data_IF_847541189421
#
_entry.id   IF_847541189421
#
_cell.length_a   1.000
_cell.length_b   1.000
_cell.length_c   1.000
_cell.angle_alpha   90.00
_cell.angle_beta   90.00
_cell.angle_gamma   90.00
#
_symmetry.space_group_name_H-M   'P 1'
#
loop_
_entity.id
_entity.type
_entity.pdbx_description
1 polymer ?
#
# COMPACT_ATOMS: atom_id res chain seq x y z
N UNK A 1 9.34 -6.57 -3.38
CA UNK A 1 9.74 -5.55 -4.14
C UNK A 1 10.40 -4.93 -3.80
N UNK A 2 11.74 -4.72 -3.73
CA UNK A 2 12.57 -3.45 -3.25
C UNK A 2 12.37 -2.15 -3.38
N UNK A 3 13.52 -0.80 -2.75
CA UNK A 3 13.37 0.52 -2.99
C UNK A 3 13.83 0.97 -4.95
N UNK A 4 14.61 -0.19 -5.52
CA UNK A 4 15.32 -0.23 -7.09
C UNK A 4 14.59 -1.05 -7.57
N UNK A 5 13.26 -1.58 -7.81
CA UNK A 5 12.48 -2.48 -8.15
C UNK A 5 12.56 -3.93 -8.14
N UNK A 6 13.91 -4.56 -7.85
CA UNK A 6 14.58 -5.36 -7.73
C UNK A 6 13.40 -6.64 -6.45
N UNK A 7 13.22 -7.76 -6.94
CA UNK A 7 12.99 -8.52 -5.95
C UNK A 7 13.96 -9.14 -5.12
N UNK A 8 13.45 -9.18 -3.79
CA UNK A 8 14.31 -9.64 -2.67
C UNK A 8 14.13 -10.80 -2.20
N UNK A 9 14.72 -11.50 -1.98
CA UNK A 9 14.42 -13.06 -0.96
C UNK A 9 14.56 -13.15 -0.27
N UNK A 10 14.40 -13.84 0.85
CA UNK A 10 15.50 -14.14 2.09
C UNK A 10 15.21 -16.11 1.71
N UNK A 11 16.40 -16.57 2.17
CA UNK A 11 16.69 -17.75 1.78
C UNK A 11 17.42 -18.30 3.24
N UNK A 12 17.32 -19.27 3.95
CA UNK A 12 17.82 -19.79 4.74
C UNK A 12 19.11 -20.39 5.10
N UNK A 13 19.84 -20.14 3.53
CA UNK A 13 21.14 -20.88 3.62
C UNK A 13 21.66 -22.30 4.17
N UNK A 14 20.09 -22.87 4.02
CA UNK A 14 20.27 -24.56 4.34
C UNK A 14 20.16 -25.67 3.36
N UNK A 15 21.04 -26.69 3.70
CA UNK A 15 21.28 -27.72 3.02
C UNK A 15 19.43 -28.60 2.91
N UNK A 16 19.59 -28.48 4.33
CA UNK A 16 18.64 -30.26 4.88
C UNK A 16 17.26 -28.85 5.14
N UNK A 17 16.07 -28.66 4.66
CA UNK A 17 14.68 -28.28 4.26
C UNK A 17 14.04 -29.82 4.75
N UNK A 18 13.72 -29.55 5.71
CA UNK A 18 12.92 -30.28 6.67
C UNK A 18 12.05 -30.04 8.04
N UNK A 19 10.81 -30.36 8.32
CA UNK A 19 9.83 -29.97 9.30
C UNK A 19 10.31 -31.01 10.57
N UNK A 20 10.88 -32.09 10.67
CA UNK A 20 11.03 -33.15 11.75
C UNK A 20 12.03 -33.27 12.60
N UNK A 21 11.99 -33.10 13.68
CA UNK A 21 13.16 -33.12 15.01
C UNK A 21 14.31 -33.56 14.73
N UNK A 22 14.35 -35.22 13.59
CA UNK A 22 15.37 -35.54 13.66
C UNK A 22 16.67 -35.18 12.87
N UNK A 23 16.06 -34.28 12.44
CA UNK A 23 17.45 -33.20 11.41
C UNK A 23 17.62 -31.91 12.46
N UNK A 24 16.72 -31.08 12.99
CA UNK A 24 17.17 -29.97 14.11
C UNK A 24 18.55 -29.93 14.45
N UNK A 25 19.41 -31.44 14.52
CA UNK A 25 20.52 -31.24 15.28
C UNK A 25 21.84 -31.56 14.26
N UNK A 26 21.23 -31.52 12.92
CA UNK A 26 22.15 -32.42 12.09
C UNK A 26 23.62 -31.18 11.78
N UNK A 27 24.65 -31.81 12.15
CA UNK A 27 26.29 -30.98 12.25
C UNK A 27 26.26 -29.96 10.84
N UNK A 28 25.39 -30.77 9.75
CA UNK A 28 25.97 -29.81 8.77
C UNK A 28 24.86 -28.86 8.32
N UNK A 29 24.31 -28.57 9.47
CA UNK A 29 23.28 -27.04 9.48
C UNK A 29 24.19 -25.97 9.47
N UNK A 30 24.01 -25.02 8.54
CA UNK A 30 24.61 -23.32 9.15
C UNK A 30 23.43 -23.28 9.63
N UNK A 31 24.01 -22.66 11.42
CA UNK A 31 23.15 -22.11 12.18
C UNK A 31 23.42 -20.58 12.51
N UNK A 32 24.29 -20.33 11.68
CA UNK A 32 24.79 -18.43 11.79
C UNK A 32 24.88 -17.93 10.33
N UNK A 33 24.32 -18.17 9.45
CA UNK A 33 24.25 -17.52 8.10
C UNK A 33 22.99 -17.18 7.60
N UNK A 34 22.54 -16.64 7.17
CA UNK A 34 21.60 -16.35 6.09
C UNK A 34 22.04 -16.19 4.92
N UNK A 35 20.60 -16.12 3.71
CA UNK A 35 21.25 -15.13 2.05
C UNK A 35 20.39 -14.57 1.80
N UNK A 36 20.44 -13.58 1.46
CA UNK A 36 19.26 -12.77 1.01
C UNK A 36 19.66 -12.76 -0.84
N UNK A 37 19.00 -12.89 -1.59
CA UNK A 37 18.89 -12.92 -3.25
C UNK A 37 18.13 -11.55 -3.86
N UNK A 38 19.05 -11.19 -4.48
CA UNK A 38 18.58 -9.97 -5.28
C UNK A 38 18.19 -10.20 -6.91
N UNK A 39 17.00 -10.35 -7.59
CA UNK A 39 16.93 -10.84 -8.54
C UNK A 39 16.91 -9.35 -9.09
N UNK A 40 17.39 -8.88 -10.60
CA UNK A 40 16.75 -8.23 -11.48
C UNK A 40 16.53 -8.40 -13.14
N UNK A 41 16.32 -7.67 -13.31
CA UNK A 41 16.03 -8.03 -15.01
C UNK A 41 17.51 -7.36 -15.86
N UNK A 42 17.99 -8.25 -16.39
CA UNK A 42 19.14 -7.92 -17.43
C UNK A 42 19.29 -7.21 -18.07
N UNK A 43 20.04 -6.60 -18.11
CA UNK A 43 20.49 -5.06 -19.40
C UNK A 43 19.44 -4.12 -19.11
N UNK A 44 18.49 -3.89 -17.94
CA UNK A 44 17.46 -3.08 -17.15
C UNK A 44 17.98 -2.16 -16.41
N UNK A 45 17.61 -1.06 -16.17
CA UNK A 45 17.88 0.23 -15.13
C UNK A 45 17.01 -0.26 -14.08
N UNK A 46 17.87 -0.12 -13.10
CA UNK A 46 16.86 0.16 -11.39
C UNK A 46 16.23 1.43 -11.94
N UNK A 47 15.09 0.89 -11.05
CA UNK A 47 14.47 2.06 -10.41
C UNK A 47 15.69 2.69 -9.02
N UNK A 48 15.09 4.45 -9.42
CA UNK A 48 16.12 5.18 -9.09
C UNK A 48 15.20 5.27 -7.52
N UNK A 49 16.55 5.17 -6.48
CA UNK A 49 15.90 5.02 -4.62
C UNK A 49 14.56 6.57 -4.41
N UNK A 50 14.19 6.14 -3.78
CA UNK A 50 13.38 7.35 -3.51
C UNK A 50 13.58 8.21 -2.43
N UNK A 51 13.79 9.48 -2.49
CA UNK A 51 13.97 10.21 -1.07
C UNK A 51 12.64 9.65 -0.29
N UNK A 52 12.75 8.73 1.02
CA UNK A 52 11.85 8.40 1.55
C UNK A 52 12.53 9.30 3.03
N UNK A 53 13.77 8.72 3.59
CA UNK A 53 14.46 9.19 4.86
C UNK A 53 14.98 10.73 4.44
N UNK A 54 14.35 12.12 5.38
CA UNK A 54 14.61 13.38 5.66
C UNK A 54 13.87 13.94 3.84
N UNK A 55 13.21 13.01 3.84
CA UNK A 55 11.67 13.88 3.39
C UNK A 55 10.87 14.29 4.46
N UNK A 56 10.55 15.87 3.84
CA UNK A 56 9.17 16.53 4.42
C UNK A 56 7.83 15.53 4.14
N UNK A 57 7.00 15.93 4.87
CA UNK A 57 5.18 15.47 4.57
C UNK A 57 5.26 15.93 3.17
N UNK A 58 5.40 16.99 2.16
CA UNK A 58 4.71 17.46 0.87
C UNK A 58 5.60 16.45 -0.22
N UNK A 59 6.60 16.06 -0.13
CA UNK A 59 7.91 15.38 -0.63
C UNK A 59 7.10 13.68 -0.53
N UNK A 60 6.61 13.54 0.55
CA UNK A 60 6.30 12.12 1.30
C UNK A 60 4.99 11.45 0.33
N UNK A 61 3.82 12.82 0.68
CA UNK A 61 2.88 13.50 -0.06
C UNK A 61 2.78 12.96 -1.46
N UNK A 62 4.14 13.48 -2.50
CA UNK A 62 3.97 13.45 -3.75
C UNK A 62 4.43 11.79 -3.96
N UNK A 63 4.95 11.33 -3.24
CA UNK A 63 5.58 9.73 -3.44
C UNK A 63 4.23 8.67 -3.57
N UNK A 64 3.33 8.91 -3.24
CA UNK A 64 1.77 8.24 -3.40
C UNK A 64 1.73 8.20 -4.94
N UNK A 65 2.35 9.49 -5.93
CA UNK A 65 2.17 9.12 -7.30
C UNK A 65 3.01 7.88 -7.77
N UNK A 66 4.18 7.74 -7.06
CA UNK A 66 5.46 6.84 -7.39
C UNK A 66 4.78 5.57 -8.39
N UNK A 67 5.38 5.35 -9.22
CA UNK A 67 4.99 4.18 -10.20
C UNK A 67 5.37 2.56 -8.93
N UNK A 68 6.50 2.50 -8.07
CA UNK A 68 7.22 1.87 -7.37
C UNK A 68 6.20 1.97 -6.20
N UNK A 69 5.42 0.57 -5.93
CA UNK A 69 4.64 0.16 -4.58
C UNK A 69 5.54 0.56 -3.69
N UNK A 70 6.67 -0.48 -3.65
CA UNK A 70 7.63 0.05 -2.49
C UNK A 70 7.77 1.60 -1.56
N UNK A 71 7.64 2.24 -2.57
CA UNK A 71 8.17 3.84 -2.82
C UNK A 71 6.65 4.54 -1.78
N UNK A 72 5.66 4.20 -2.59
CA UNK A 72 4.17 4.55 -2.09
C UNK A 72 3.92 4.23 -0.81
N UNK A 73 4.23 2.60 -0.06
CA UNK A 73 4.06 2.23 1.05
C UNK A 73 4.69 3.24 1.96
N UNK A 74 5.87 2.83 1.60
CA UNK A 74 7.01 3.82 2.74
C UNK A 74 6.80 4.84 3.08
N UNK A 75 6.37 5.89 1.94
CA UNK A 75 5.54 6.84 1.92
C UNK A 75 4.11 7.73 3.23
N UNK A 76 3.48 6.46 3.10
CA UNK A 76 2.26 6.26 3.91
C UNK A 76 2.64 5.94 5.29
N UNK A 77 3.79 5.05 5.30
CA UNK A 77 4.13 4.48 7.03
C UNK A 77 5.00 5.90 7.38
N UNK A 78 5.93 6.59 7.01
CA UNK A 78 6.17 7.49 7.70
C UNK A 78 5.66 8.83 7.51
N UNK A 79 4.33 8.79 6.92
CA UNK A 79 3.45 9.82 7.29
C UNK A 79 2.81 9.42 8.42
N UNK A 80 2.18 8.19 8.47
CA UNK A 80 1.39 7.60 9.60
C UNK A 80 1.76 7.69 10.97
N UNK A 81 3.52 7.64 10.63
CA UNK A 81 4.08 7.27 12.06
C UNK A 81 4.47 8.65 12.86
N UNK A 82 4.22 9.84 12.21
CA UNK A 82 4.80 10.93 12.24
C UNK A 82 3.90 12.26 13.05
N UNK A 83 2.67 11.94 12.03
CA UNK A 83 1.44 13.09 12.23
C UNK A 83 0.13 12.13 12.84
N UNK A 84 -0.81 12.98 13.13
CA UNK A 84 -1.76 12.69 13.98
C UNK A 84 -2.99 12.38 12.44
N UNK A 85 -4.08 11.71 13.66
CA UNK A 85 -4.69 10.86 12.20
C UNK A 85 -5.65 12.02 11.05
N UNK A 86 -5.82 12.79 11.71
CA UNK A 86 -6.52 14.60 11.33
C UNK A 86 -5.47 14.94 10.48
N UNK A 87 -4.11 15.03 10.99
CA UNK A 87 -3.48 15.39 9.95
C UNK A 87 -3.45 14.94 8.75
N UNK A 88 -3.27 13.63 8.41
CA UNK A 88 -2.73 12.51 7.87
C UNK A 88 -4.19 12.92 6.84
N UNK A 89 -5.61 13.25 7.35
CA UNK A 89 -6.70 13.17 6.58
C UNK A 89 -6.45 14.53 5.51
N UNK A 90 -6.34 15.80 6.07
CA UNK A 90 -6.05 17.04 5.86
C UNK A 90 -4.60 16.46 4.61
N UNK A 91 -3.84 16.04 4.76
CA UNK A 91 -3.24 15.92 3.97
C UNK A 91 -3.31 14.87 2.68
N UNK A 92 -4.12 14.24 2.59
CA UNK A 92 -4.78 13.11 1.65
C UNK A 92 -5.76 13.88 0.93
N UNK A 93 -6.65 14.54 1.67
CA UNK A 93 -7.59 15.56 0.64
C UNK A 93 -7.15 16.59 0.44
N UNK A 94 -5.78 16.99 0.41
CA UNK A 94 -4.97 18.37 -0.14
C UNK A 94 -4.58 17.57 -1.46
N UNK A 95 -3.99 16.00 -1.49
CA UNK A 95 -3.11 15.37 -2.63
C UNK A 95 -4.85 15.28 -3.44
N UNK A 96 -5.55 14.72 -2.91
CA UNK A 96 -6.77 14.64 -3.82
C UNK A 96 -7.43 15.93 -4.49
N UNK A 97 -7.33 16.77 -4.33
CA UNK A 97 -7.76 18.16 -4.42
C UNK A 97 -6.84 18.55 -5.90
N UNK A 98 -5.78 18.26 -5.55
CA UNK A 98 -4.30 18.66 -6.91
C UNK A 98 -4.43 17.73 -7.91
N UNK A 99 -5.55 16.71 -7.53
CA UNK A 99 -5.11 15.44 -9.03
C UNK A 99 -5.78 16.22 -10.00
N UNK A 100 -5.21 16.21 -10.99
CA UNK A 100 -5.50 16.24 -12.68
C UNK A 100 -6.79 15.19 -12.59
N UNK A 101 -7.62 15.49 -13.17
CA UNK A 101 -8.87 14.75 -13.30
C UNK A 101 -8.93 14.17 -14.68
N UNK A 102 -7.85 14.16 -15.84
CA UNK A 102 -7.56 13.35 -17.08
C UNK A 102 -6.30 12.73 -17.02
N UNK A 103 -5.84 12.54 -15.86
CA UNK A 103 -4.69 11.71 -15.43
C UNK A 103 -5.25 9.98 -15.30
N UNK A 104 -4.89 9.49 -16.15
CA UNK A 104 -4.77 8.16 -16.17
C UNK A 104 -4.71 6.81 -15.56
N UNK A 105 -3.93 7.56 -14.46
CA UNK A 105 -3.93 7.06 -12.76
C UNK A 105 -4.66 7.86 -11.90
N UNK A 106 -5.67 8.12 -12.25
CA UNK A 106 -6.59 9.53 -11.05
C UNK A 106 -7.01 8.56 -10.01
N UNK A 107 -7.38 7.39 -10.40
CA UNK A 107 -8.49 6.26 -9.76
C UNK A 107 -7.41 5.64 -8.74
N UNK A 108 -6.19 5.68 -9.41
CA UNK A 108 -4.78 4.73 -8.12
C UNK A 108 -4.59 5.82 -6.92
N UNK A 109 -4.72 7.33 -7.72
CA UNK A 109 -4.66 8.30 -7.11
C UNK A 109 -5.04 8.57 -5.83
N UNK A 110 -6.91 8.69 -5.95
CA UNK A 110 -7.72 8.04 -5.53
C UNK A 110 -7.35 7.23 -4.50
N UNK A 111 -7.18 5.54 -4.63
CA UNK A 111 -7.14 4.52 -3.92
C UNK A 111 -5.89 4.92 -2.72
N UNK A 112 -4.61 5.61 -3.60
CA UNK A 112 -3.45 6.20 -2.74
C UNK A 112 -3.80 6.80 -1.26
N UNK A 113 -4.32 7.62 -1.61
CA UNK A 113 -5.36 8.61 -0.40
C UNK A 113 -6.10 7.92 0.47
N UNK A 114 -7.33 7.36 -0.37
CA UNK A 114 -7.76 6.20 0.54
C UNK A 114 -7.38 5.51 1.08
N UNK A 115 -5.78 4.83 1.10
CA UNK A 115 -4.97 3.75 1.56
C UNK A 115 -4.06 4.41 3.03
N UNK A 116 -4.23 5.88 2.74
CA UNK A 116 -3.45 6.41 3.47
C UNK A 116 -4.02 7.11 4.94
N UNK A 117 -5.29 7.22 4.58
CA UNK A 117 -6.53 7.57 5.43
C UNK A 117 -6.51 6.29 6.27
N UNK A 118 -6.90 5.12 5.42
CA UNK A 118 -7.29 3.58 6.35
C UNK A 118 -6.19 3.35 7.32
N UNK A 119 -4.49 3.71 6.52
CA UNK A 119 -3.44 3.37 7.47
C UNK A 119 -3.31 4.18 8.72
N UNK A 120 -3.78 5.19 8.69
CA UNK A 120 -3.86 6.11 10.14
C UNK A 120 -5.60 6.03 10.82
N UNK A 121 -6.14 5.38 10.81
CA UNK A 121 -7.44 4.96 10.96
C UNK A 121 -8.08 6.52 11.20
N UNK A 122 -8.08 7.42 10.16
CA UNK A 122 -8.82 8.74 9.99
C UNK A 122 -10.21 8.76 8.87
N UNK A 123 -11.05 8.37 9.53
CA UNK A 123 -12.32 8.26 8.83
C UNK A 123 -12.35 9.43 7.50
N UNK A 124 -12.86 9.13 6.51
CA UNK A 124 -12.78 10.41 5.50
C UNK A 124 -13.94 9.98 4.25
N UNK A 125 -14.80 10.06 4.97
CA UNK A 125 -16.59 9.61 4.24
C UNK A 125 -16.75 10.06 2.68
N UNK A 126 -16.00 11.60 2.68
CA UNK A 126 -16.25 12.12 0.97
C UNK A 126 -15.18 11.33 0.30
N UNK A 127 -14.05 10.86 0.67
CA UNK A 127 -12.71 10.42 0.16
C UNK A 127 -13.76 8.94 -0.46
N UNK A 128 -13.75 8.16 1.10
CA UNK A 128 -14.39 7.11 0.59
C UNK A 128 -15.48 7.08 -0.80
N UNK A 129 -16.63 7.80 -0.44
CA UNK A 129 -17.82 7.97 -1.51
C UNK A 129 -17.27 7.97 -2.72
N UNK A 130 -16.04 8.87 -2.81
CA UNK A 130 -15.62 9.25 -4.08
C UNK A 130 -14.86 8.22 -4.80
N UNK A 131 -14.05 7.04 -3.92
CA UNK A 131 -13.50 5.98 -4.85
C UNK A 131 -14.53 4.67 -4.88
N UNK A 132 -15.24 4.53 -3.95
CA UNK A 132 -16.58 3.80 -4.54
C UNK A 132 -16.82 3.71 -5.38
N UNK A 133 -16.89 5.36 -6.24
CA UNK A 133 -17.28 5.65 -8.06
C UNK A 133 -16.31 5.72 -8.78
N UNK A 134 -15.01 5.35 -8.64
CA UNK A 134 -14.23 5.47 -9.33
C UNK A 134 -14.17 4.40 -10.61
N UNK A 135 -13.50 4.59 -11.77
CA UNK A 135 -14.01 3.63 -12.67
C UNK A 135 -13.17 2.48 -12.62
N UNK A 136 -11.86 2.48 -11.76
CA UNK A 136 -11.10 1.23 -12.02
C UNK A 136 -11.82 0.57 -10.70
N UNK A 137 -12.45 -1.04 -11.06
CA UNK A 137 -12.93 -1.69 -9.90
C UNK A 137 -12.07 -2.51 -8.56
N UNK A 138 -10.58 -1.95 -8.56
CA UNK A 138 -9.47 -2.57 -7.98
C UNK A 138 -9.65 -1.13 -6.94
N UNK A 139 -9.78 -0.01 -7.40
CA UNK A 139 -10.07 1.10 -6.38
C UNK A 139 -11.53 0.87 -5.81
N UNK A 140 -12.83 0.50 -6.44
CA UNK A 140 -13.76 0.66 -5.31
C UNK A 140 -14.18 -0.87 -4.68
N UNK A 141 -12.85 -1.94 -5.41
CA UNK A 141 -13.30 -3.09 -4.31
C UNK A 141 -11.96 -3.07 -3.06
N UNK A 142 -11.28 -2.35 -3.30
CA UNK A 142 -10.71 -1.13 -1.80
C UNK A 142 -11.58 -0.58 -0.84
N UNK A 143 -12.31 0.37 -1.87
CA UNK A 143 -13.36 1.28 -1.04
C UNK A 143 -14.38 0.84 -0.03
N UNK A 144 -15.17 -0.46 -1.08
CA UNK A 144 -15.93 -1.86 -0.24
C UNK A 144 -15.59 -2.24 1.04
N UNK A 145 -14.50 -2.88 1.09
CA UNK A 145 -13.10 -3.12 2.18
C UNK A 145 -13.31 -2.29 3.13
N UNK A 146 -12.92 -0.92 3.00
CA UNK A 146 -12.80 -0.07 3.90
C UNK A 146 -14.07 0.34 4.36
N UNK A 147 -15.11 0.63 3.47
CA UNK A 147 -16.29 1.14 4.12
C UNK A 147 -17.09 -0.11 4.98
N UNK A 148 -16.63 -1.47 4.94
CA UNK A 148 -17.19 -2.74 5.85
C UNK A 148 -16.18 -2.66 7.39
N UNK A 149 -15.09 -1.97 7.02
CA UNK A 149 -13.89 -1.95 8.24
C UNK A 149 -14.70 -0.46 9.30
N UNK A 150 -14.86 0.46 8.54
CA UNK A 150 -15.50 1.83 9.03
C UNK A 150 -17.15 1.84 9.54
N UNK A 151 -17.45 0.85 9.46
CA UNK A 151 -18.67 0.62 9.06
C UNK A 151 -19.61 1.43 10.46
N UNK A 152 -19.13 1.44 11.69
CA UNK A 152 -19.78 1.44 12.95
C UNK A 152 -19.19 3.59 13.15
N UNK A 153 -18.38 3.66 12.22
CA UNK A 153 -18.20 5.04 12.21
C UNK A 153 -18.25 6.05 11.31
N UNK A 154 -19.32 5.49 10.27
CA UNK A 154 -19.94 6.21 8.89
C UNK A 154 -21.51 6.01 9.20
N UNK A 155 -22.06 7.29 8.86
CA UNK A 155 -23.06 7.66 9.12
C UNK A 155 -24.30 6.42 8.49
N UNK A 156 -23.87 6.72 6.81
CA UNK A 156 -24.49 5.75 6.35
C UNK A 156 -23.71 4.68 5.14
N UNK A 157 -22.95 3.86 6.18
CA UNK A 157 -22.57 2.50 6.08
C UNK A 157 -23.47 1.65 5.31
N UNK A 158 -24.73 1.56 5.41
CA UNK A 158 -25.34 0.61 4.63
C UNK A 158 -26.02 1.01 3.33
N UNK A 159 -25.80 2.09 2.99
CA UNK A 159 -26.07 2.63 1.82
C UNK A 159 -24.51 2.51 1.24
N UNK A 160 -23.11 2.69 1.28
CA UNK A 160 -22.01 2.58 0.88
C UNK A 160 -22.42 1.02 0.86
N UNK A 161 -22.42 0.45 1.78
CA UNK A 161 -22.10 -1.12 1.46
C UNK A 161 -23.32 -1.83 0.24
N UNK A 162 -24.09 -1.37 0.32
CA UNK A 162 -25.20 -1.61 -0.97
C UNK A 162 -24.57 -1.32 -2.25
N UNK A 163 -24.41 0.14 -2.15
CA UNK A 163 -23.95 0.35 -3.54
C UNK A 163 -22.33 -0.68 -4.59
N UNK A 164 -21.94 -1.17 -3.54
CA UNK A 164 -20.65 -1.94 -3.56
C UNK A 164 -21.43 -3.56 -4.01
N UNK A 165 -22.23 -4.18 -3.11
CA UNK A 165 -23.35 -5.04 -3.21
C UNK A 165 -23.56 -5.36 -4.92
N UNK A 166 -24.24 -4.12 -5.11
CA UNK A 166 -24.93 -4.18 -6.68
C UNK A 166 -23.37 -3.56 -7.74
N UNK A 167 -22.06 -3.50 -7.99
CA UNK A 167 -21.54 -3.59 -8.36
C UNK A 167 -21.32 -4.10 -9.75
N UNK A 168 -21.30 -3.70 -10.62
CA UNK A 168 -20.82 -4.33 -12.29
C UNK A 168 -19.92 -5.67 -12.06
N UNK A 169 -18.66 -5.31 -11.33
CA UNK A 169 -17.55 -6.15 -11.47
C UNK A 169 -17.59 -7.31 -9.68
N UNK A 170 -17.18 -8.53 -9.95
CA UNK A 170 -17.21 -9.49 -9.45
C UNK A 170 -16.11 -9.30 -8.01
N UNK A 171 -15.64 -8.26 -8.00
CA UNK A 171 -14.75 -8.33 -7.24
C UNK A 171 -14.76 -7.06 -6.28
N UNK A 172 -15.66 -6.51 -6.24
CA UNK A 172 -16.36 -5.34 -5.54
C UNK A 172 -17.46 -5.60 -4.38
#
# INVERSE_FOLDING_TARGET
IGPDGAIYIADFYNTIICHQDDYFRDPTRDLHHGRIWRLTVKDQPLAPRPKIEGADWTELVEQLKSPERWTRQQAKFKLVRHHKPFQVADMAIGFVEDLEKDDPLHDRHLLEALALCAMAEAVEPRLLERVLRAKDHRARAFAARIAGRWHDRLANAPGMLKLAANDSHPLV
#
